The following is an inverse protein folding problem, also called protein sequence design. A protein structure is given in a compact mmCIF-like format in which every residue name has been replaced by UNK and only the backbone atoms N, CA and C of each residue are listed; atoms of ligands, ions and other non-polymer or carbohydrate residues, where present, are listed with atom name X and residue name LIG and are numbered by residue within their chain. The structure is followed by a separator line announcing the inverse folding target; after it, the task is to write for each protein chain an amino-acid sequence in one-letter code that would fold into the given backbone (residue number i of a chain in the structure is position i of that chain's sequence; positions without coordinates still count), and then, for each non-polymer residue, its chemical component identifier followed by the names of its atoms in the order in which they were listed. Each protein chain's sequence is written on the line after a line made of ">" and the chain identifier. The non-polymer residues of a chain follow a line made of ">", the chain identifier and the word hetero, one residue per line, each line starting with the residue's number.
data_IF_898890317084
#
_entry.id   IF_898890317084
#
_cell.length_a   1.000
_cell.length_b   1.000
_cell.length_c   1.000
_cell.angle_alpha   90.00
_cell.angle_beta   90.00
_cell.angle_gamma   90.00
#
_symmetry.space_group_name_H-M   'P 1'
#
loop_
_entity.id
_entity.type
_entity.pdbx_description
1 polymer ?
#
# COMPACT_ATOMS: atom_id res chain seq x y z
N UNK A 1 37.22 -35.26 11.50
CA UNK A 1 37.09 -34.09 10.49
C UNK A 1 35.70 -33.71 9.40
N UNK A 2 34.95 -32.81 9.74
CA UNK A 2 33.48 -32.42 9.07
C UNK A 2 34.08 -31.80 8.18
N UNK A 3 33.99 -31.85 7.10
CA UNK A 3 33.71 -31.00 5.63
C UNK A 3 32.62 -30.11 5.91
N UNK A 4 33.36 -28.45 6.03
CA UNK A 4 31.92 -27.74 6.11
C UNK A 4 31.68 -27.20 5.08
N UNK A 5 30.75 -27.62 3.45
CA UNK A 5 30.16 -27.47 2.41
C UNK A 5 29.99 -26.00 2.70
N UNK A 6 30.53 -25.07 2.33
CA UNK A 6 30.04 -23.19 1.81
C UNK A 6 28.77 -23.72 0.86
N UNK A 7 28.26 -23.44 1.30
CA UNK A 7 26.70 -23.14 0.35
C UNK A 7 27.28 -21.87 -0.93
N UNK A 8 27.45 -22.03 -1.85
CA UNK A 8 27.58 -21.01 -2.87
C UNK A 8 26.12 -19.66 -2.75
N UNK A 9 26.68 -19.01 -2.53
CA UNK A 9 25.95 -17.87 -2.71
C UNK A 9 24.80 -17.88 -3.85
N UNK A 10 23.61 -18.19 -3.87
CA UNK A 10 23.05 -18.13 -5.16
C UNK A 10 22.98 -16.67 -5.70
N UNK A 11 23.14 -16.92 -7.12
CA UNK A 11 23.28 -15.32 -7.85
C UNK A 11 21.76 -14.24 -7.71
N UNK A 12 21.96 -13.58 -7.32
CA UNK A 12 20.53 -12.69 -7.92
C UNK A 12 19.61 -12.52 -8.87
N UNK A 13 18.66 -13.15 -8.71
CA UNK A 13 17.70 -13.15 -9.88
C UNK A 13 17.47 -11.57 -10.29
N UNK A 14 17.66 -11.65 -11.79
CA UNK A 14 16.98 -9.97 -12.44
C UNK A 14 15.74 -9.91 -11.69
N UNK A 15 15.69 -8.01 -11.30
CA UNK A 15 14.33 -7.91 -10.54
C UNK A 15 14.52 -8.09 -9.06
N UNK A 16 15.39 -8.95 -8.53
CA UNK A 16 15.58 -8.92 -6.59
C UNK A 16 16.33 -8.07 -6.01
N UNK A 17 16.24 -6.86 -6.59
CA UNK A 17 16.79 -5.18 -6.11
C UNK A 17 15.89 -4.15 -7.09
N UNK A 18 15.73 -2.99 -6.05
CA UNK A 18 15.47 -2.13 -6.84
C UNK A 18 16.17 -0.62 -6.04
N UNK A 19 16.57 0.32 -7.19
CA UNK A 19 17.22 1.11 -6.57
C UNK A 19 16.01 2.47 -5.93
N UNK A 20 16.41 2.84 -4.70
CA UNK A 20 15.62 3.58 -4.38
C UNK A 20 16.44 5.04 -3.57
N UNK A 21 15.53 6.29 -3.37
CA UNK A 21 16.61 7.40 -3.11
C UNK A 21 16.69 7.49 -1.30
N UNK A 22 18.08 7.80 -1.00
CA UNK A 22 18.09 7.44 0.26
C UNK A 22 18.51 8.91 1.15
N UNK A 23 17.34 9.31 2.31
CA UNK A 23 17.63 11.19 2.76
C UNK A 23 17.58 10.84 4.09
N UNK A 24 19.08 11.52 4.58
CA UNK A 24 19.19 11.63 6.37
C UNK A 24 18.67 12.83 6.59
N UNK A 25 17.85 13.12 8.28
CA UNK A 25 17.41 14.13 8.05
C UNK A 25 17.06 13.90 9.76
N UNK A 26 17.45 15.34 10.73
CA UNK A 26 17.02 15.23 11.84
C UNK A 26 15.81 15.67 11.95
N UNK A 27 14.90 15.71 12.92
CA UNK A 27 13.24 15.49 12.81
C UNK A 27 12.95 15.19 14.36
N UNK A 28 12.36 16.24 14.84
CA UNK A 28 12.23 15.91 16.41
C UNK A 28 13.10 15.40 17.44
N UNK A 29 14.80 16.01 16.90
CA UNK A 29 15.69 15.57 17.99
C UNK A 29 16.30 14.47 17.43
N UNK A 30 15.87 13.72 16.46
CA UNK A 30 15.82 11.93 16.08
C UNK A 30 16.47 12.06 15.03
N UNK A 31 17.55 11.49 14.67
CA UNK A 31 17.89 10.90 13.18
C UNK A 31 17.55 10.10 12.21
N UNK A 32 16.80 10.16 11.29
CA UNK A 32 16.06 9.82 10.34
C UNK A 32 16.81 9.36 8.66
N UNK A 33 16.59 8.13 8.49
CA UNK A 33 17.63 7.83 7.32
C UNK A 33 15.65 7.26 6.46
N UNK A 34 15.69 8.50 5.28
CA UNK A 34 14.05 8.10 5.05
C UNK A 34 14.15 7.52 3.83
N UNK A 35 13.99 6.68 3.09
CA UNK A 35 13.94 6.29 1.73
C UNK A 35 12.56 6.55 1.22
N UNK A 36 12.70 6.93 -0.14
CA UNK A 36 12.06 7.26 -0.93
C UNK A 36 12.24 6.32 -2.61
N UNK A 37 10.53 6.28 -3.34
CA UNK A 37 11.22 5.82 -4.73
C UNK A 37 11.30 6.90 -5.32
N UNK A 38 12.46 6.60 -6.24
CA UNK A 38 12.65 7.34 -7.49
C UNK A 38 11.40 8.24 -8.31
N UNK A 39 11.41 9.45 -9.10
CA UNK A 39 10.83 9.68 -9.79
C UNK A 39 10.45 8.81 -11.06
N UNK A 40 11.03 8.17 -11.52
CA UNK A 40 11.38 7.20 -12.73
C UNK A 40 10.18 5.99 -12.48
N UNK A 41 9.83 5.88 -10.89
CA UNK A 41 8.97 4.86 -10.70
C UNK A 41 7.65 5.28 -11.24
N UNK A 42 7.37 4.68 -12.05
CA UNK A 42 5.73 4.34 -12.84
C UNK A 42 4.87 3.88 -12.17
N UNK A 43 4.71 4.99 -10.55
CA UNK A 43 3.37 3.75 -10.02
C UNK A 43 2.80 4.67 -9.30
N UNK A 44 1.63 4.76 -8.59
CA UNK A 44 0.77 5.83 -8.00
C UNK A 44 0.28 5.27 -6.73
N UNK A 45 -0.09 5.90 -5.61
CA UNK A 45 -1.13 5.47 -4.81
C UNK A 45 -2.29 6.79 -4.21
N UNK A 46 -3.05 6.06 -3.66
CA UNK A 46 -3.68 6.45 -3.03
C UNK A 46 -4.42 6.75 -1.54
N UNK A 47 -4.81 7.13 -0.30
CA UNK A 47 -4.72 7.13 0.73
C UNK A 47 -6.59 7.45 0.95
N UNK A 48 -7.21 6.74 1.81
CA UNK A 48 -8.83 6.80 2.10
C UNK A 48 -9.00 6.07 3.53
N UNK A 49 -9.94 6.61 4.07
CA UNK A 49 -10.54 6.32 5.38
C UNK A 49 -11.87 5.52 5.17
N UNK A 50 -12.28 4.28 5.08
CA UNK A 50 -13.61 4.32 5.18
C UNK A 50 -14.24 3.19 6.32
N UNK A 51 -15.19 2.95 6.37
CA UNK A 51 -15.86 2.45 7.72
C UNK A 51 -14.95 1.75 9.09
N UNK A 52 -13.76 2.99 9.58
CA UNK A 52 -12.87 2.88 10.01
C UNK A 52 -11.59 2.68 9.84
N UNK A 53 -11.40 1.67 8.69
CA UNK A 53 -10.51 0.88 7.91
C UNK A 53 -9.72 2.26 7.36
N UNK A 54 -7.99 2.00 6.82
CA UNK A 54 -7.26 3.05 6.46
C UNK A 54 -7.10 2.14 5.14
N UNK A 55 -7.27 2.83 3.76
CA UNK A 55 -6.62 2.27 2.68
C UNK A 55 -5.41 3.08 1.98
N UNK A 56 -4.74 1.98 1.84
CA UNK A 56 -4.07 1.96 0.19
C UNK A 56 -4.26 1.72 -0.92
N UNK A 57 -4.70 2.96 -1.90
CA UNK A 57 -5.58 2.50 -2.84
C UNK A 57 -4.15 2.45 -4.10
N UNK A 58 -4.29 1.26 -5.13
CA UNK A 58 -3.31 1.71 -6.10
C UNK A 58 -3.82 0.58 -7.19
N UNK A 59 -3.25 0.40 -8.37
CA UNK A 59 -3.19 -1.14 -9.49
C UNK A 59 -2.28 -1.67 -8.97
N UNK A 60 -2.41 -3.32 -9.78
CA UNK A 60 -1.52 -4.39 -9.35
C UNK A 60 0.16 -3.96 -9.72
N UNK A 61 0.69 -3.37 -10.61
CA UNK A 61 2.30 -3.00 -10.13
C UNK A 61 2.71 -1.85 -9.05
N UNK A 62 1.46 -1.07 -8.56
CA UNK A 62 1.55 -0.73 -7.14
C UNK A 62 1.45 -1.26 -5.86
N UNK A 63 0.78 -2.38 -6.24
CA UNK A 63 0.58 -3.57 -4.83
C UNK A 63 2.39 -4.41 -4.82
N UNK A 64 2.41 -4.50 -6.23
CA UNK A 64 3.88 -5.32 -6.38
C UNK A 64 5.07 -4.33 -5.53
N UNK A 65 4.96 -2.92 -5.94
CA UNK A 65 6.17 -2.25 -5.32
C UNK A 65 6.01 -1.82 -3.95
N UNK A 66 4.54 -2.11 -3.59
CA UNK A 66 3.99 -1.71 -2.00
C UNK A 66 4.99 -3.15 -1.25
N UNK A 67 4.93 -4.01 -1.85
CA UNK A 67 5.17 -5.76 -1.68
C UNK A 67 6.69 -5.71 -1.61
N UNK A 68 7.82 -5.12 -2.52
CA UNK A 68 9.09 -4.75 -2.34
C UNK A 68 9.36 -3.98 -1.53
N UNK A 69 9.04 -3.01 -0.94
CA UNK A 69 9.44 -1.98 -0.24
C UNK A 69 8.89 -2.25 1.61
N UNK A 70 7.65 -3.12 1.73
CA UNK A 70 7.74 -3.74 2.87
C UNK A 70 8.83 -5.12 2.99
N UNK A 71 8.89 -5.99 1.96
CA UNK A 71 9.87 -7.08 2.09
C UNK A 71 11.19 -6.48 2.67
N UNK A 72 12.25 -5.47 1.51
CA UNK A 72 13.42 -4.80 2.12
C UNK A 72 13.10 -4.36 3.20
N UNK A 73 12.23 -3.56 4.10
CA UNK A 73 12.26 -2.62 4.82
C UNK A 73 11.82 -4.20 6.10
N UNK A 74 11.58 -4.97 6.11
CA UNK A 74 11.59 -5.97 7.30
C UNK A 74 13.23 -6.78 7.63
N UNK A 75 13.94 -6.60 6.74
CA UNK A 75 15.24 -7.25 7.08
C UNK A 75 16.36 -5.62 7.33
N UNK A 76 15.56 -4.61 7.53
CA UNK A 76 16.63 -3.79 8.02
C UNK A 76 17.22 -3.69 9.23
N UNK A 77 18.32 -3.18 9.73
CA UNK A 77 18.72 -3.36 11.22
C UNK A 77 19.51 -2.55 12.03
N UNK A 78 19.38 -0.96 10.53
CA UNK A 78 19.71 0.53 11.09
C UNK A 78 18.81 1.54 12.19
N UNK A 79 18.17 1.53 13.06
CA UNK A 79 17.54 2.39 13.50
C UNK A 79 17.17 3.76 13.20
N UNK A 80 15.88 4.48 12.90
CA UNK A 80 15.70 5.55 12.70
C UNK A 80 15.24 4.80 11.08
N UNK A 81 15.51 4.11 10.12
CA UNK A 81 14.97 3.68 8.88
C UNK A 81 13.57 3.58 8.89
N UNK A 82 12.79 4.17 8.03
CA UNK A 82 11.40 4.50 7.74
C UNK A 82 11.22 4.37 5.52
N UNK A 83 10.58 4.14 5.27
CA UNK A 83 9.87 4.24 3.96
C UNK A 83 9.11 5.73 3.55
N UNK A 84 9.18 6.64 2.85
CA UNK A 84 7.82 7.51 2.22
C UNK A 84 7.56 6.97 1.58
N UNK A 85 6.49 7.37 1.14
CA UNK A 85 5.91 7.37 -0.45
C UNK A 85 5.23 9.16 -0.08
N UNK A 86 5.51 9.81 -1.14
CA UNK A 86 5.58 11.53 -1.07
C UNK A 86 4.24 11.44 -2.48
N UNK A 87 4.23 12.99 -2.36
CA UNK A 87 3.33 13.14 -2.83
C UNK A 87 3.78 13.58 -4.34
N UNK A 88 5.00 12.60 -4.99
CA UNK A 88 5.05 12.58 -6.49
C UNK A 88 5.06 11.09 -6.90
N UNK A 89 4.57 10.12 -6.12
CA UNK A 89 3.52 9.10 -5.81
C UNK A 89 2.54 8.81 -5.66
N UNK A 90 1.75 9.94 -5.28
CA UNK A 90 0.21 9.75 -4.49
C UNK A 90 -0.55 10.31 -5.42
N UNK A 91 -1.97 9.97 -6.11
CA UNK A 91 -2.88 10.82 -6.93
C UNK A 91 -3.84 10.94 -5.51
N UNK A 92 -4.44 11.95 -5.71
CA UNK A 92 -6.06 11.36 -5.11
C UNK A 92 -7.00 10.71 -4.81
N UNK A 93 -7.99 10.03 -3.78
CA UNK A 93 -8.39 8.85 -4.02
C UNK A 93 -9.37 8.87 -5.46
N UNK A 94 -9.61 7.41 -5.90
CA UNK A 94 -10.57 7.32 -6.89
C UNK A 94 -11.98 7.12 -6.59
N UNK A 95 -12.51 7.86 -5.43
CA UNK A 95 -13.91 8.23 -5.23
C UNK A 95 -14.56 9.57 -5.21
N UNK A 96 -13.83 9.85 -4.35
CA UNK A 96 -14.42 11.44 -4.33
C UNK A 96 -12.68 12.42 -4.34
N UNK A 97 -11.72 11.78 -4.91
CA UNK A 97 -10.97 12.58 -5.21
C UNK A 97 -10.28 13.54 -4.00
N UNK A 98 -10.42 13.19 -2.90
CA UNK A 98 -9.78 13.88 -1.66
C UNK A 98 -8.25 13.63 -1.96
N UNK A 99 -7.65 14.76 -1.66
CA UNK A 99 -6.04 14.66 -1.37
C UNK A 99 -5.53 13.66 -0.52
N UNK A 100 -4.90 12.62 -0.74
CA UNK A 100 -4.04 11.41 -0.54
C UNK A 100 -3.15 11.97 0.48
N UNK A 101 -3.10 11.48 2.12
CA UNK A 101 -1.68 11.58 3.20
C UNK A 101 -0.54 11.00 2.74
N UNK A 102 0.31 11.11 2.44
CA UNK A 102 1.62 10.60 2.38
C UNK A 102 1.54 9.43 3.64
N UNK A 103 2.04 8.49 2.65
CA UNK A 103 2.12 6.83 3.33
C UNK A 103 3.74 6.24 4.09
N UNK A 104 3.85 6.05 5.50
CA UNK A 104 4.99 6.30 6.10
C UNK A 104 4.82 4.44 6.31
N UNK A 105 6.27 3.88 6.07
CA UNK A 105 5.84 2.27 6.23
C UNK A 105 7.22 1.95 7.22
N UNK A 106 6.87 1.84 8.34
CA UNK A 106 8.09 1.70 9.97
C UNK A 106 8.08 0.02 10.24
N UNK A 107 9.71 0.08 10.46
CA UNK A 107 9.76 -1.17 11.27
C UNK A 107 9.75 -0.62 12.37
N UNK A 108 8.40 -1.02 13.27
CA UNK A 108 8.11 -1.15 14.54
C UNK A 108 9.18 -1.17 15.54
N UNK A 109 10.30 -2.27 15.72
CA UNK A 109 10.68 -2.58 16.73
C UNK A 109 12.45 -1.89 16.05
N UNK A 110 12.30 -1.26 15.13
CA UNK A 110 13.78 -0.48 14.77
C UNK A 110 13.53 1.17 15.08
N UNK A 111 12.25 1.56 14.61
CA UNK A 111 11.93 2.57 14.46
C UNK A 111 10.78 3.20 14.79
N UNK A 112 10.96 4.45 15.87
CA UNK A 112 10.08 5.31 16.60
C UNK A 112 9.63 6.34 15.80
N UNK A 113 8.67 6.57 14.98
CA UNK A 113 8.29 7.78 14.49
C UNK A 113 7.63 8.59 15.40
N UNK A 114 7.55 9.65 15.78
CA UNK A 114 6.58 10.80 16.50
C UNK A 114 5.67 11.57 15.62
N UNK A 115 4.71 12.19 16.63
CA UNK A 115 3.62 12.82 16.10
C UNK A 115 4.51 14.49 15.32
N UNK A 116 5.80 14.75 15.84
CA UNK A 116 6.36 16.07 15.70
C UNK A 116 7.04 15.49 14.16
N UNK A 117 7.93 14.48 14.24
CA UNK A 117 8.26 13.93 12.82
C UNK A 117 7.76 14.07 11.80
N UNK A 118 6.64 12.82 11.79
CA UNK A 118 5.58 12.62 11.01
C UNK A 118 5.18 14.27 10.29
N UNK A 119 4.52 15.09 11.23
CA UNK A 119 4.25 16.63 10.64
C UNK A 119 5.01 17.43 9.60
N UNK A 120 6.58 17.13 10.38
CA UNK A 120 7.62 17.63 9.56
C UNK A 120 7.21 16.69 8.42
N UNK A 121 7.77 15.74 8.44
CA UNK A 121 7.68 14.86 6.42
C UNK A 121 6.05 15.12 6.05
N UNK A 122 5.21 15.67 6.15
CA UNK A 122 4.13 16.07 5.57
C UNK A 122 4.27 17.49 5.05
N UNK A 123 5.03 18.02 5.99
CA UNK A 123 4.62 19.78 5.44
C UNK A 123 6.18 19.94 4.58
N UNK A 124 7.14 19.60 4.74
CA UNK A 124 8.05 19.38 4.61
C UNK A 124 9.19 17.79 3.89
N UNK A 125 8.23 17.50 2.94
CA UNK A 125 8.92 15.86 2.15
C UNK A 125 10.97 16.44 1.94
N UNK A 126 11.50 15.46 1.83
CA UNK A 126 12.73 15.48 1.42
C UNK A 126 13.12 15.23 -0.10
N UNK A 127 13.44 16.78 -0.86
CA UNK A 127 13.83 16.51 -1.92
C UNK A 127 14.97 16.58 -2.99
N UNK A 128 16.07 16.50 -1.56
CA UNK A 128 17.33 16.12 -2.15
C UNK A 128 17.61 15.00 -2.16
N UNK A 129 17.87 13.99 -2.30
CA UNK A 129 18.70 12.75 -2.27
C UNK A 129 20.00 13.16 -1.40
N UNK A 130 20.60 12.08 0.18
CA UNK A 130 21.91 12.45 -0.60
C UNK A 130 22.72 11.27 -1.13
N UNK A 131 22.24 10.47 -1.66
CA UNK A 131 22.56 8.77 -2.16
C UNK A 131 20.99 8.24 -2.40
N UNK A 132 22.06 7.10 -2.76
CA UNK A 132 20.68 5.62 -3.65
C UNK A 132 21.09 4.64 -2.75
N UNK A 133 20.05 3.90 -2.36
CA UNK A 133 20.99 2.31 -2.11
C UNK A 133 19.41 1.53 -2.83
N UNK A 134 20.84 0.80 -2.52
CA UNK A 134 20.05 -0.76 -3.67
C UNK A 134 19.22 -1.72 -2.85
N UNK A 135 17.61 -1.54 -2.81
CA UNK A 135 16.86 -2.43 -2.06
C UNK A 135 16.86 -3.98 -2.70
N UNK A 136 16.82 -4.71 -1.64
CA UNK A 136 16.51 -6.40 -2.17
C UNK A 136 15.83 -6.84 -1.27
N UNK A 137 15.05 -7.49 -2.15
CA UNK A 137 13.97 -8.02 -2.23
C UNK A 137 13.91 -9.35 -2.59
N UNK A 138 15.18 -10.17 -2.41
CA UNK A 138 15.87 -11.78 -2.73
C UNK A 138 15.18 -12.50 -1.60
N UNK A 139 14.08 -13.39 -2.18
CA UNK A 139 12.91 -14.24 -1.38
C UNK A 139 11.34 -13.98 -1.28
N UNK A 140 10.97 -12.89 -1.82
CA UNK A 140 10.05 -12.04 -2.13
C UNK A 140 9.26 -12.78 -3.06
N UNK A 141 9.88 -13.35 -4.23
CA UNK A 141 8.83 -14.38 -5.16
C UNK A 141 9.04 -15.76 -4.64
N UNK A 142 10.30 -16.39 -3.93
CA UNK A 142 10.08 -17.77 -3.63
C UNK A 142 8.81 -17.44 -2.22
N UNK A 143 8.60 -16.97 -1.17
CA UNK A 143 7.99 -16.53 -0.42
C UNK A 143 6.27 -16.33 -0.97
N UNK A 144 5.61 -15.92 -1.98
CA UNK A 144 4.65 -15.89 -2.90
C UNK A 144 4.57 -17.25 -3.24
N UNK A 145 5.23 -17.96 -3.92
CA UNK A 145 5.22 -19.26 -4.70
C UNK A 145 4.62 -20.42 -3.55
N UNK A 146 5.76 -20.22 -2.65
CA UNK A 146 4.80 -21.17 -1.50
C UNK A 146 3.65 -20.41 -0.67
N UNK A 147 3.25 -19.53 -0.87
CA UNK A 147 1.93 -19.44 0.22
C UNK A 147 1.51 -19.70 -1.46
N UNK A 148 1.07 -19.24 -2.34
CA UNK A 148 0.21 -19.76 -3.17
C UNK A 148 0.44 -21.18 -3.98
N UNK A 149 0.95 -21.82 -3.41
CA UNK A 149 0.93 -23.01 -3.18
C UNK A 149 0.10 -23.47 -2.58
N UNK A 150 0.64 -23.35 -0.82
CA UNK A 150 -0.49 -23.53 0.31
C UNK A 150 -1.69 -23.15 -0.28
N UNK A 151 -2.45 -22.00 -0.86
CA UNK A 151 -3.55 -21.64 -0.82
C UNK A 151 -4.12 -22.64 -1.70
N UNK A 152 -4.04 -23.17 -2.71
CA UNK A 152 -4.49 -24.23 -3.33
C UNK A 152 -4.07 -25.44 -3.05
N UNK A 153 -3.87 -26.14 -1.56
CA UNK A 153 -4.09 -27.26 -0.76
C UNK A 153 -5.16 -27.07 -0.11
N UNK A 154 -5.83 -28.42 -0.12
CA UNK A 154 -7.80 -28.62 0.36
C UNK A 154 -7.29 -28.28 1.69
N UNK A 155 -8.21 -27.52 2.58
CA UNK A 155 -8.50 -26.93 3.51
C UNK A 155 -8.21 -27.92 4.49
N UNK A 156 -8.49 -28.78 4.72
CA UNK A 156 -8.15 -29.92 5.83
C UNK A 156 -6.63 -30.08 5.66
N UNK A 157 -5.59 -29.80 4.65
CA UNK A 157 -3.99 -29.77 4.55
C UNK A 157 -3.58 -28.62 4.87
N UNK A 158 -4.16 -27.67 4.95
CA UNK A 158 -3.38 -26.16 5.00
C UNK A 158 -2.98 -26.20 6.79
N UNK A 159 -1.84 -26.04 6.72
CA UNK A 159 -0.93 -25.85 7.57
C UNK A 159 -0.92 -24.55 7.40
N UNK A 160 -1.24 -23.68 8.13
CA UNK A 160 -0.97 -21.50 8.14
C UNK A 160 0.73 -21.49 8.06
N UNK A 161 1.26 -21.26 7.24
CA UNK A 161 2.48 -21.25 6.90
C UNK A 161 3.39 -19.73 7.80
N UNK A 162 2.65 -19.21 8.44
CA UNK A 162 3.53 -17.85 9.67
C UNK A 162 2.92 -18.78 10.74
N UNK A 163 4.13 -18.28 11.56
CA UNK A 163 4.06 -18.23 13.07
C UNK A 163 3.00 -16.97 12.79
N UNK A 164 1.79 -16.80 14.14
CA UNK A 164 1.15 -15.47 14.56
C UNK A 164 2.21 -14.49 14.64
N UNK A 165 2.06 -13.16 14.35
CA UNK A 165 3.35 -12.43 14.91
C UNK A 165 2.75 -11.59 16.04
N UNK A 166 3.64 -11.49 17.38
CA UNK A 166 3.04 -11.12 18.38
C UNK A 166 2.30 -10.03 18.44
N UNK A 167 1.76 -10.06 19.03
CA UNK A 167 0.21 -9.42 19.08
C UNK A 167 0.72 -7.59 19.48
N UNK A 168 0.59 -7.00 19.05
CA UNK A 168 0.83 -5.20 19.78
C UNK A 168 1.44 -4.66 18.81
N UNK A 169 2.50 -5.29 17.54
CA UNK A 169 3.66 -4.53 17.10
C UNK A 169 3.06 -4.14 15.96
N UNK A 170 2.02 -4.18 15.59
CA UNK A 170 1.22 -3.84 14.09
C UNK A 170 0.13 -2.62 14.65
N UNK A 171 0.02 -1.69 13.49
CA UNK A 171 -0.94 -0.74 13.65
C UNK A 171 -0.80 -0.45 11.94
N UNK A 172 -1.98 0.30 11.42
CA UNK A 172 -1.98 0.96 10.63
C UNK A 172 -3.28 2.74 11.28
N UNK A 173 -2.69 3.66 10.68
CA UNK A 173 -3.34 4.67 11.75
C UNK A 173 -2.66 6.25 10.90
N UNK A 174 -3.41 7.34 11.17
CA UNK A 174 -3.12 8.62 11.30
C UNK A 174 -2.66 9.24 11.76
N UNK A 175 -0.93 9.36 11.64
CA UNK A 175 -0.32 10.49 12.68
C UNK A 175 0.75 11.74 11.70
N UNK A 176 0.27 12.45 12.40
CA UNK A 176 0.80 13.95 11.86
C UNK A 176 0.46 14.15 10.32
N UNK A 177 -0.73 13.76 10.08
CA UNK A 177 -1.42 13.69 8.69
C UNK A 177 -0.42 13.19 7.58
N UNK A 178 0.15 11.78 8.18
CA UNK A 178 0.72 10.68 7.07
C UNK A 178 -0.21 9.85 7.29
N UNK A 179 -0.51 8.80 6.43
CA UNK A 179 -0.52 7.59 7.24
C UNK A 179 0.50 6.75 7.49
N UNK A 180 0.77 5.85 8.52
CA UNK A 180 1.65 5.18 9.24
C UNK A 180 0.72 3.76 9.14
N UNK A 181 1.92 3.13 8.33
CA UNK A 181 2.07 1.17 8.15
C UNK A 181 2.94 0.91 8.93
N UNK A 182 3.00 0.55 10.79
CA UNK A 182 3.80 0.09 11.15
C UNK A 182 3.38 -1.62 11.69
N UNK A 183 4.87 -2.28 11.18
CA UNK A 183 4.98 -3.76 11.83
C UNK A 183 6.27 -4.55 12.05
N UNK A 184 6.49 -5.05 12.79
CA UNK A 184 7.45 -6.06 13.23
C UNK A 184 7.86 -7.02 11.89
N UNK A 185 9.34 -7.49 11.79
CA UNK A 185 10.01 -8.14 10.41
C UNK A 185 8.64 -8.78 10.15
N UNK A 186 8.07 -10.26 11.02
CA UNK A 186 7.37 -10.77 10.76
C UNK A 186 5.87 -10.20 9.47
N UNK A 187 5.35 -9.53 10.45
CA UNK A 187 4.41 -8.77 10.30
C UNK A 187 4.87 -7.99 8.75
N UNK A 188 6.06 -7.61 8.70
CA UNK A 188 6.11 -7.05 6.87
C UNK A 188 6.56 -7.65 6.15
N UNK A 189 6.79 -8.64 6.22
CA UNK A 189 6.68 -9.71 5.48
C UNK A 189 5.73 -10.21 5.06
N UNK A 190 4.81 -10.24 5.77
CA UNK A 190 3.10 -11.20 5.41
C UNK A 190 2.94 -10.05 4.73
N UNK A 191 2.84 -8.98 5.16
CA UNK A 191 2.33 -7.90 4.26
C UNK A 191 2.88 -7.85 2.92
N UNK A 192 4.01 -8.10 2.80
CA UNK A 192 4.39 -8.03 1.73
C UNK A 192 4.09 -9.06 0.31
N UNK A 193 4.49 -10.32 1.30
CA UNK A 193 3.60 -11.36 0.51
C UNK A 193 2.36 -11.34 0.07
N UNK A 194 1.37 -11.07 1.15
CA UNK A 194 -0.06 -10.76 0.81
C UNK A 194 -0.29 -9.74 -0.86
N UNK A 195 0.19 -8.52 -0.61
CA UNK A 195 0.34 -7.45 -1.82
C UNK A 195 1.06 -7.93 -3.00
N UNK A 196 1.95 -8.95 -2.92
CA UNK A 196 2.77 -9.30 -4.11
C UNK A 196 1.85 -10.24 -4.59
N UNK A 197 1.20 -10.86 -3.63
CA UNK A 197 -0.15 -12.32 -4.55
C UNK A 197 -1.45 -11.27 -4.48
N UNK A 198 -1.59 -10.40 -4.33
CA UNK A 198 -2.71 -9.71 -5.27
C UNK A 198 -2.63 -9.35 -6.83
N UNK A 199 -4.06 -9.92 -7.48
CA UNK A 199 -4.27 -10.11 -8.64
C UNK A 199 -5.38 -9.40 -8.84
N UNK A 200 -5.37 -9.02 -10.21
CA UNK A 200 -7.04 -8.71 -10.56
C UNK A 200 -7.47 -9.90 -11.26
N UNK A 201 -8.52 -10.58 -10.98
CA UNK A 201 -9.15 -11.36 -11.91
C UNK A 201 -10.62 -11.09 -12.12
N UNK A 202 -11.03 -11.40 -13.62
CA UNK A 202 -12.66 -11.62 -13.86
C UNK A 202 -13.13 -12.10 -12.98
N UNK A 203 -14.49 -11.85 -12.86
CA UNK A 203 -14.95 -10.07 -13.19
C UNK A 203 -14.73 -9.19 -12.16
N UNK A 204 -14.51 -9.21 -11.31
CA UNK A 204 -14.25 -8.53 -9.89
C UNK A 204 -13.53 -7.25 -9.93
N UNK A 205 -12.27 -6.88 -10.98
CA UNK A 205 -11.90 -5.71 -11.69
C UNK A 205 -10.93 -4.93 -10.22
N UNK A 206 -11.03 -5.49 -8.92
CA UNK A 206 -10.51 -5.25 -7.16
C UNK A 206 -9.88 -6.31 -6.89
N UNK A 207 -9.11 -6.32 -6.28
CA UNK A 207 -8.17 -7.67 -4.93
C UNK A 207 -8.09 -6.68 -4.26
N UNK A 208 -8.40 -6.58 -2.85
CA UNK A 208 -7.54 -6.72 -1.72
C UNK A 208 -7.29 -7.18 -0.82
N UNK A 209 -6.52 -7.13 0.64
CA UNK A 209 -6.12 -7.72 1.50
C UNK A 209 -5.48 -6.37 2.90
N UNK A 210 -6.28 -7.04 3.73
CA UNK A 210 -6.33 -6.26 5.23
C UNK A 210 -4.85 -6.61 5.79
N UNK A 211 -4.52 -5.56 6.76
CA UNK A 211 -3.48 -5.21 7.51
C UNK A 211 -3.56 -5.13 9.03
N UNK A 212 -2.89 -4.84 9.75
CA UNK A 212 -3.26 -4.40 11.68
C UNK A 212 -4.55 -5.16 11.54
N UNK A 213 -4.87 -6.11 11.65
CA UNK A 213 -5.95 -6.40 12.71
C UNK A 213 -7.30 -5.77 11.73
N UNK A 214 -7.27 -5.38 10.24
CA UNK A 214 -8.10 -4.39 9.47
C UNK A 214 -8.17 -3.31 9.80
N UNK A 215 -7.32 -2.41 10.56
CA UNK A 215 -7.19 -0.87 10.69
C UNK A 215 -6.92 -0.52 9.76
N UNK A 216 -5.69 -1.18 8.55
CA UNK A 216 -5.39 -1.30 7.36
C UNK A 216 -6.15 -1.89 6.49
N UNK A 217 -5.49 -1.60 4.97
CA UNK A 217 -6.03 -2.75 3.92
C UNK A 217 -5.18 -2.15 2.66
N UNK A 218 -4.40 -2.81 1.73
CA UNK A 218 -4.42 -2.34 0.35
C UNK A 218 -5.64 -2.80 -0.50
N UNK A 219 -5.74 -1.86 -1.41
CA UNK A 219 -7.20 -2.61 -2.50
C UNK A 219 -6.16 -2.10 -3.98
N UNK A 220 -6.13 -2.90 -4.78
CA UNK A 220 -6.01 -2.94 -6.13
C UNK A 220 -7.00 -2.73 -7.11
N UNK A 221 -7.30 -1.93 -8.19
CA UNK A 221 -8.30 -1.45 -9.23
C UNK A 221 -7.43 -1.64 -10.55
N UNK A 222 -7.98 -2.66 -11.64
CA UNK A 222 -7.97 -2.35 -12.96
C UNK A 222 -7.86 -1.12 -13.36
N UNK A 223 -8.62 -0.03 -13.28
CA UNK A 223 -8.55 1.06 -14.07
C UNK A 223 -8.26 2.01 -12.99
N UNK A 224 -7.24 1.66 -12.12
CA UNK A 224 -7.13 2.88 -10.78
C UNK A 224 -7.08 4.09 -11.43
N UNK A 225 -6.00 4.48 -12.64
CA UNK A 225 -5.35 5.70 -13.04
C UNK A 225 -6.81 6.24 -13.99
N UNK A 226 -7.23 5.67 -14.54
CA UNK A 226 -8.94 5.86 -15.20
C UNK A 226 -9.84 6.32 -13.95
N UNK A 227 -9.99 5.97 -13.01
CA UNK A 227 -10.75 6.29 -11.75
C UNK A 227 -10.61 7.57 -10.73
N UNK A 228 -9.31 7.14 -10.92
CA UNK A 228 -8.85 9.24 -10.13
C UNK A 228 -8.93 10.25 -11.78
N UNK A 229 -8.69 10.13 -12.43
CA UNK A 229 -9.02 10.48 -13.31
C UNK A 229 -10.64 11.09 -13.76
N UNK A 230 -11.23 10.05 -13.28
CA UNK A 230 -13.03 10.76 -13.48
C UNK A 230 -13.51 11.28 -12.05
N UNK A 231 -12.57 10.41 -11.24
CA UNK A 231 -12.99 11.20 -9.71
C UNK A 231 -12.75 13.01 -9.97
N UNK A 232 -11.31 13.23 -9.96
CA UNK A 232 -10.99 14.57 -10.21
C UNK A 232 -11.86 15.38 -10.99
N UNK A 233 -12.23 14.89 -12.33
CA UNK A 233 -13.31 15.84 -13.18
C UNK A 233 -14.24 15.68 -12.49
N UNK A 234 -14.97 14.59 -11.87
CA UNK A 234 -16.83 15.06 -10.84
C UNK A 234 -16.45 15.86 -10.30
N UNK A 235 -15.34 15.72 -9.11
CA UNK A 235 -15.18 16.65 -8.23
C UNK A 235 -14.76 18.22 -8.07
N UNK A 236 -14.23 18.72 -9.64
CA UNK A 236 -14.02 19.88 -10.14
C UNK A 236 -15.02 20.15 -10.70
N UNK A 237 -16.30 19.79 -11.36
CA UNK A 237 -17.73 19.69 -12.13
C UNK A 237 -18.41 20.34 -10.72
N UNK A 238 -18.41 19.49 -9.50
CA UNK A 238 -19.34 19.73 -8.91
C UNK A 238 -18.94 21.08 -7.77
N UNK A 239 -17.21 21.40 -7.58
CA UNK A 239 -16.90 22.28 -6.73
C UNK A 239 -17.05 23.81 -7.64
N UNK A 240 -16.92 23.24 -8.98
CA UNK A 240 -17.44 24.30 -9.54
C UNK A 240 -18.79 25.53 -10.13
N UNK A 241 -19.93 24.95 -9.03
CA UNK A 241 -21.28 24.99 -8.99
C UNK A 241 -21.75 25.19 -7.23
N UNK A 242 -22.64 25.76 -6.63
CA UNK A 242 -23.52 26.03 -5.20
C UNK A 242 -23.26 24.02 -4.95
N UNK A 243 -22.69 24.10 -4.08
CA UNK A 243 -22.40 22.63 -3.47
C UNK A 243 -22.75 22.47 -1.95
N UNK A 244 -23.05 21.62 -1.16
CA UNK A 244 -23.27 21.86 -0.01
C UNK A 244 -22.17 21.51 1.05
N UNK A 245 -22.37 22.31 1.68
CA UNK A 245 -21.53 22.80 3.21
C UNK A 245 -20.60 21.39 3.46
N UNK A 246 -21.88 20.08 3.98
CA UNK A 246 -21.57 18.91 4.53
C UNK A 246 -20.73 18.60 3.29
N UNK A 247 -19.91 17.58 4.45
CA UNK A 247 -18.77 16.55 3.68
C UNK A 247 -19.13 15.52 2.98
N UNK A 248 -20.45 14.44 3.38
CA UNK A 248 -20.82 13.39 3.22
C UNK A 248 -22.07 13.75 2.36
N UNK A 249 -22.35 14.95 2.01
CA UNK A 249 -23.26 15.23 0.91
C UNK A 249 -22.40 15.48 -0.35
N UNK A 250 -21.50 16.08 0.11
CA UNK A 250 -20.43 16.83 -1.34
C UNK A 250 -19.93 15.20 -1.24
N UNK A 251 -19.49 14.82 -0.86
CA UNK A 251 -19.10 13.08 -1.50
C UNK A 251 -19.72 12.76 -2.38
N UNK A 252 -21.37 11.89 -1.71
CA UNK A 252 -22.11 11.63 -2.47
C UNK A 252 -22.34 12.40 -4.17
N UNK A 253 -22.53 14.03 -3.92
CA UNK A 253 -22.76 14.68 -5.69
C UNK A 253 -21.48 14.34 -6.12
N UNK A 254 -20.21 14.20 -5.63
CA UNK A 254 -19.55 13.72 -6.65
C UNK A 254 -19.21 12.61 -6.90
N UNK A 255 -19.68 11.39 -5.98
CA UNK A 255 -20.22 9.87 -6.59
C UNK A 255 -21.09 10.22 -7.57
N UNK A 256 -22.11 10.74 -7.21
CA UNK A 256 -23.31 10.56 -8.48
C UNK A 256 -22.72 11.02 -9.86
N UNK A 257 -22.24 12.24 -10.01
CA UNK A 257 -20.97 13.07 -10.79
C UNK A 257 -20.43 12.14 -11.52
N UNK A 258 -19.33 11.47 -11.22
CA UNK A 258 -18.68 10.23 -11.18
C UNK A 258 -19.16 9.56 -11.94
N UNK A 259 -20.18 8.55 -11.69
CA UNK A 259 -21.37 7.76 -12.23
C UNK A 259 -21.62 8.52 -13.63
N UNK A 260 -22.36 9.26 -13.43
CA UNK A 260 -22.83 9.85 -14.89
C UNK A 260 -21.21 10.20 -15.55
N UNK A 261 -20.54 10.45 -15.15
CA UNK A 261 -19.31 10.33 -16.36
C UNK A 261 -18.57 8.95 -16.98
N UNK A 262 -18.42 7.98 -15.53
CA UNK A 262 -18.38 6.50 -16.42
C UNK A 262 -19.58 5.73 -17.56
N UNK A 263 -20.52 6.38 -17.10
CA UNK A 263 -21.69 6.22 -18.47
C UNK A 263 -21.53 6.64 -19.59
N UNK A 264 -20.99 7.60 -19.52
CA UNK A 264 -21.12 8.45 -20.79
C UNK A 264 -19.83 7.84 -22.03
N UNK A 265 -18.62 7.61 -21.52
CA UNK A 265 -17.84 6.71 -21.31
C UNK A 265 -18.04 5.32 -21.86
N UNK A 266 -19.08 4.21 -21.08
CA UNK A 266 -19.23 3.21 -21.65
C UNK A 266 -20.21 3.31 -22.51
N UNK A 267 -21.10 3.45 -22.61
CA UNK A 267 -21.92 3.94 -23.89
C UNK A 267 -21.26 4.63 -25.56
N UNK A 268 -20.40 4.40 -25.94
CA UNK A 268 -19.24 4.67 -26.62
C UNK A 268 -18.49 3.61 -27.27
N UNK A 269 -18.43 2.48 -25.86
CA UNK A 269 -17.58 1.46 -25.79
C UNK A 269 -18.41 0.03 -25.90
N UNK A 270 -19.81 0.08 -25.39
CA UNK A 270 -20.33 -1.59 -25.60
C UNK A 270 -20.52 -2.44 -24.28
N UNK A 271 -19.59 -1.79 -23.63
CA UNK A 271 -19.56 -2.30 -22.25
C UNK A 271 -20.71 -2.38 -20.78
N UNK A 272 -20.93 -3.46 -20.45
CA UNK A 272 -21.98 -3.83 -19.29
C UNK A 272 -21.45 -2.99 -18.20
N UNK A 273 -22.23 -2.18 -17.54
CA UNK A 273 -22.25 -1.27 -16.30
C UNK A 273 -22.11 -1.96 -15.12
N UNK A 274 -20.92 -1.96 -14.47
CA UNK A 274 -20.81 -2.75 -13.12
C UNK A 274 -21.57 -1.83 -12.28
N UNK A 275 -22.66 -2.29 -11.06
CA UNK A 275 -22.66 -1.65 -10.18
C UNK A 275 -22.05 -1.44 -9.21
N UNK A 276 -22.08 -1.28 -8.18
CA UNK A 276 -21.28 -1.06 -7.22
C UNK A 276 -21.11 -2.47 -6.04
N UNK A 277 -19.92 -3.20 -5.77
CA UNK A 277 -20.37 -3.88 -5.10
C UNK A 277 -20.93 -4.25 -3.56
N UNK A 278 -22.15 -4.66 -3.07
CA UNK A 278 -22.24 -4.56 -1.53
C UNK A 278 -21.33 -5.55 -0.78
N UNK A 279 -21.06 -5.23 0.09
CA UNK A 279 -20.28 -5.96 1.02
C UNK A 279 -20.66 -7.60 1.32
N UNK A 280 -19.73 -8.77 0.14
CA UNK A 280 -20.51 -9.92 0.74
C UNK A 280 -19.44 -9.98 1.81
N UNK A 281 -19.62 -9.96 3.15
CA UNK A 281 -18.91 -10.80 3.83
C UNK A 281 -18.48 -12.26 3.42
N UNK A 282 -17.61 -12.46 3.23
CA UNK A 282 -16.99 -13.73 3.06
C UNK A 282 -16.85 -14.55 4.49
N UNK A 283 -17.71 -14.92 4.84
CA UNK A 283 -17.67 -15.74 6.15
C UNK A 283 -16.60 -16.35 6.39
N UNK A 284 -15.45 -16.13 6.32
CA UNK A 284 -14.14 -16.87 7.18
C UNK A 284 -14.49 -17.37 8.36
N UNK A 285 -15.08 -18.81 8.54
CA UNK A 285 -15.42 -19.29 9.94
C UNK A 285 -14.10 -19.70 10.27
N UNK A 286 -13.02 -19.01 11.32
CA UNK A 286 -12.05 -18.86 12.20
C UNK A 286 -13.25 -19.87 13.34
N UNK A 287 -13.09 -20.98 13.43
CA UNK A 287 -13.67 -22.08 14.56
C UNK A 287 -11.97 -21.67 15.47
N UNK A 288 -12.32 -21.93 16.78
CA UNK A 288 -11.23 -21.76 17.56
C UNK A 288 -10.16 -22.98 18.04
#
# INVERSE_FOLDING_TARGET
>A
MADTAVRPCAAATPGSVMKLHRHSLMLDGRSYTIITLRADADVRFSTNRFHETWHVLSDEPGAKTLARLLWGLAYQRQPGTLVLIDRAHLDPNPFDAEPADPIVLLPSHLTVLTRQAARALRRRPPTTPDGTVRWRTHGLDSRAAEFRAWRQLPAGQREYPYTPAPTGWESAGRMGGVLVLAGGPQTLRQWATYAELMRITEPWHTDYEYLADRDGEIQIFLNYRREVAIAKQARADVLSAPHPADIEQLRERIWQRAAQIRSRHTGNTGERSVTSPESRTRGGNFGR
#
